data_IF_970748500415
#
_entry.id   IF_970748500415
#
_cell.length_a   1.000
_cell.length_b   1.000
_cell.length_c   1.000
_cell.angle_alpha   90.00
_cell.angle_beta   90.00
_cell.angle_gamma   90.00
#
_symmetry.space_group_name_H-M   'P 1'
#
loop_
_entity.id
_entity.type
_entity.pdbx_description
1 polymer ?
#
# COMPACT_ATOMS: atom_id res chain seq x y z
N UNK A 1 -10.30 3.94 -11.27
CA UNK A 1 -10.93 4.97 -10.90
C UNK A 1 -9.81 5.83 -10.14
N UNK A 2 -9.96 7.17 -10.84
CA UNK A 2 -8.97 8.21 -9.99
C UNK A 2 -9.59 8.48 -8.60
N UNK A 3 -8.66 8.58 -7.60
CA UNK A 3 -9.26 8.63 -6.54
C UNK A 3 -9.20 10.35 -6.47
N UNK A 4 -10.15 10.58 -5.45
CA UNK A 4 -10.30 12.48 -5.41
C UNK A 4 -9.18 12.49 -4.65
N UNK A 5 -8.04 13.00 -4.75
CA UNK A 5 -7.38 13.24 -3.60
C UNK A 5 -6.91 14.43 -3.54
N UNK A 6 -7.73 15.53 -3.72
CA UNK A 6 -7.80 16.81 -3.79
C UNK A 6 -8.02 17.50 -2.17
N UNK A 7 -7.96 16.28 -1.47
CA UNK A 7 -8.03 16.73 0.15
C UNK A 7 -6.49 16.35 0.45
N UNK A 8 -5.61 16.22 0.05
CA UNK A 8 -4.43 15.41 0.23
C UNK A 8 -2.79 16.52 -0.09
N UNK A 9 -1.90 16.62 0.62
CA UNK A 9 -0.74 17.57 0.12
C UNK A 9 -0.19 17.36 -0.63
N UNK A 10 0.67 18.74 -1.59
CA UNK A 10 1.43 18.10 -2.56
C UNK A 10 3.11 17.63 -2.19
N UNK A 11 3.83 17.10 -2.87
CA UNK A 11 5.22 16.46 -3.18
C UNK A 11 5.08 15.85 -2.34
N UNK A 12 6.30 15.86 -0.87
CA UNK A 12 6.36 14.76 0.25
C UNK A 12 5.47 14.75 1.32
N UNK A 13 4.73 15.68 1.32
CA UNK A 13 3.66 15.22 2.75
C UNK A 13 2.79 14.83 2.24
N UNK A 14 2.09 14.89 0.77
CA UNK A 14 0.78 13.82 0.14
C UNK A 14 1.76 12.61 0.13
N UNK A 15 2.63 12.33 -0.45
CA UNK A 15 3.74 10.70 -0.25
C UNK A 15 3.23 10.42 0.90
N UNK A 16 3.94 11.13 2.55
CA UNK A 16 3.75 10.79 3.71
C UNK A 16 2.39 10.05 3.99
N UNK A 17 1.11 11.17 3.60
CA UNK A 17 -0.11 11.05 3.90
C UNK A 17 -1.06 9.35 2.78
N UNK A 18 -0.32 9.49 2.01
CA UNK A 18 -0.28 8.32 1.18
C UNK A 18 0.02 6.95 1.82
N UNK A 19 1.71 6.90 2.19
CA UNK A 19 1.83 6.02 2.99
C UNK A 19 1.58 5.52 3.89
N UNK A 20 1.19 6.34 5.03
CA UNK A 20 0.25 6.46 6.13
C UNK A 20 -1.22 5.39 6.07
N UNK A 21 -1.98 5.96 5.22
CA UNK A 21 -3.06 5.22 4.53
C UNK A 21 -2.77 3.30 3.77
N UNK A 22 -1.68 3.49 3.31
CA UNK A 22 -1.20 2.40 2.34
C UNK A 22 -0.43 1.49 3.87
N UNK A 23 0.18 1.68 4.68
CA UNK A 23 0.45 1.13 6.00
C UNK A 23 -0.80 0.83 6.75
N UNK A 24 -2.01 1.46 6.70
CA UNK A 24 -3.26 1.04 7.60
C UNK A 24 -3.72 -0.10 6.02
N UNK A 25 -4.10 0.11 4.99
CA UNK A 25 -4.43 -0.95 4.47
C UNK A 25 -3.72 -2.45 4.77
N UNK A 26 -2.48 -2.17 4.25
CA UNK A 26 -1.95 -3.15 5.03
C UNK A 26 -1.35 -3.65 6.04
N UNK A 27 -1.79 -3.20 7.00
CA UNK A 27 -2.02 -3.81 8.77
C UNK A 27 -3.26 -4.72 8.55
N UNK A 28 -4.42 -4.07 7.85
CA UNK A 28 -5.86 -4.80 8.08
C UNK A 28 -5.89 -5.59 7.15
N UNK A 29 -5.10 -6.16 5.88
CA UNK A 29 -4.96 -6.62 4.95
C UNK A 29 -4.07 -8.16 5.69
N UNK A 30 -2.92 -7.64 6.14
CA UNK A 30 -2.87 -8.78 7.23
C UNK A 30 -3.57 -9.19 8.35
N UNK A 31 -3.92 -8.74 8.95
CA UNK A 31 -4.68 -9.10 10.24
C UNK A 31 -5.82 -10.31 9.55
N UNK A 32 -6.51 -9.87 8.50
CA UNK A 32 -7.68 -10.52 7.76
C UNK A 32 -7.24 -11.66 7.26
N UNK A 33 -6.08 -11.20 6.72
CA UNK A 33 -5.05 -13.10 6.26
C UNK A 33 -4.89 -14.03 7.48
N UNK A 34 -4.26 -13.45 8.25
CA UNK A 34 -3.72 -13.69 9.37
C UNK A 34 -5.13 -14.85 10.05
N UNK A 35 -5.75 -13.66 10.36
CA UNK A 35 -7.24 -14.35 11.18
C UNK A 35 -8.00 -15.54 10.21
N UNK A 36 -8.10 -14.97 9.07
CA UNK A 36 -8.67 -16.48 7.73
C UNK A 36 -7.38 -18.08 7.61
N UNK A 37 -5.72 -17.28 7.29
CA UNK A 37 -4.85 -18.71 7.89
C UNK A 37 -4.77 -19.19 9.01
N UNK A 38 -5.17 -19.11 10.17
CA UNK A 38 -5.10 -19.48 11.48
C UNK A 38 -6.40 -20.45 11.59
N UNK A 39 -7.56 -20.65 10.60
CA UNK A 39 -8.34 -21.58 10.76
C UNK A 39 -8.27 -22.78 9.53
N UNK A 40 -7.09 -22.25 8.86
CA UNK A 40 -6.83 -23.04 7.06
C UNK A 40 -5.41 -23.92 7.85
N UNK A 41 -4.34 -23.21 8.28
CA UNK A 41 -3.29 -23.65 8.74
C UNK A 41 -2.41 -23.22 7.51
N UNK A 42 -2.79 -21.95 7.36
CA UNK A 42 -1.50 -21.62 6.31
C UNK A 42 -0.15 -21.14 6.86
N UNK A 43 0.50 -21.09 6.42
CA UNK A 43 2.39 -20.67 6.69
C UNK A 43 2.09 -18.99 6.61
N UNK A 44 3.50 -18.52 6.62
CA UNK A 44 3.24 -16.92 7.02
C UNK A 44 3.62 -16.39 5.61
N UNK A 45 4.13 -17.43 4.54
CA UNK A 45 4.73 -16.90 3.69
C UNK A 45 3.40 -16.57 2.43
N UNK A 46 2.29 -17.02 2.20
CA UNK A 46 0.94 -16.80 1.72
C UNK A 46 0.17 -15.91 2.25
N UNK A 47 0.23 -15.69 3.62
CA UNK A 47 -0.54 -14.49 3.92
C UNK A 47 -0.12 -13.13 3.96
N UNK A 48 1.50 -13.31 4.50
CA UNK A 48 1.94 -12.03 3.48
C UNK A 48 2.14 -11.59 2.39
N UNK A 49 2.21 -12.26 0.84
CA UNK A 49 1.93 -12.46 -0.28
C UNK A 49 0.83 -12.13 -0.59
N UNK A 50 -0.11 -12.75 -0.29
CA UNK A 50 -1.85 -11.97 -0.35
C UNK A 50 -1.73 -10.76 -0.03
N UNK A 51 -1.20 -10.49 1.31
CA UNK A 51 -1.79 -8.93 1.90
C UNK A 51 -0.93 -8.45 0.89
N UNK A 52 0.33 -8.08 0.39
CA UNK A 52 1.29 -7.64 -0.19
C UNK A 52 0.45 -7.15 -1.71
N UNK A 53 0.33 -8.19 -2.51
CA UNK A 53 -0.19 -7.83 -2.94
C UNK A 53 -1.89 -7.11 -3.64
N UNK A 54 -2.34 -7.81 -2.49
CA UNK A 54 -3.74 -6.70 -2.11
C UNK A 54 -3.86 -5.61 -1.81
N UNK A 55 -3.24 -5.24 -0.68
CA UNK A 55 -2.75 -3.58 -0.64
C UNK A 55 -2.35 -2.86 -1.86
N UNK A 56 -1.20 -3.39 -2.12
CA UNK A 56 -0.45 -2.78 -3.27
C UNK A 56 -1.31 -2.36 -4.08
N UNK A 57 -2.25 -3.26 -4.65
CA UNK A 57 -3.06 -3.10 -5.77
C UNK A 57 -4.43 -2.42 -5.33
N UNK A 58 -4.57 -2.02 -3.90
CA UNK A 58 -5.75 -1.50 -3.73
C UNK A 58 -5.56 0.17 -3.34
N UNK A 59 -4.23 0.34 -2.95
CA UNK A 59 -3.43 2.20 -2.65
C UNK A 59 -2.71 2.29 -3.87
N UNK A 60 -1.73 1.39 -4.25
CA UNK A 60 -0.88 2.32 -5.26
C UNK A 60 -1.55 2.13 -6.80
N UNK A 61 -2.52 1.42 -6.95
CA UNK A 61 -3.06 1.48 -8.19
C UNK A 61 -2.99 2.53 -9.01
N UNK A 62 -3.75 3.29 -8.88
CA UNK A 62 -3.46 4.42 -9.64
C UNK A 62 -2.23 5.08 -9.64
N UNK A 63 -1.54 6.06 -8.91
CA UNK A 63 -0.18 6.54 -9.03
C UNK A 63 0.91 5.59 -9.65
N UNK A 64 0.78 4.25 -9.08
CA UNK A 64 1.58 3.07 -10.50
C UNK A 64 1.26 3.00 -12.09
N UNK A 65 -0.09 3.25 -11.60
CA UNK A 65 -0.76 2.93 -13.51
C UNK A 65 -0.08 4.48 -14.03
N UNK A 66 -0.44 5.83 -13.34
CA UNK A 66 0.10 7.16 -14.25
C UNK A 66 1.55 7.19 -14.28
N UNK A 67 2.38 6.35 -13.24
CA UNK A 67 4.02 6.44 -13.74
C UNK A 67 4.15 5.23 -14.43
N UNK A 68 3.47 4.00 -14.84
CA UNK A 68 3.84 3.30 -16.02
C UNK A 68 3.09 3.74 -16.96
N UNK A 69 2.03 4.41 -17.62
CA UNK A 69 1.52 5.34 -18.11
C UNK A 69 2.36 6.25 -19.21
N UNK A 70 3.50 7.30 -18.16
CA UNK A 70 3.81 8.33 -18.56
C UNK A 70 5.41 7.78 -18.61
N UNK A 71 5.84 6.36 -18.42
CA UNK A 71 7.25 6.19 -19.09
C UNK A 71 7.08 5.04 -20.28
N UNK A 72 6.14 4.51 -20.37
CA UNK A 72 5.81 3.44 -21.49
C UNK A 72 4.87 3.99 -22.67
N UNK A 73 4.06 5.07 -22.37
CA UNK A 73 2.89 5.53 -23.14
C UNK A 73 3.98 6.32 -24.40
N UNK A 74 4.07 5.81 -25.74
CA UNK A 74 4.79 6.74 -26.50
C UNK A 74 3.82 8.36 -26.87
N UNK A 75 4.00 9.38 -25.60
CA UNK A 75 3.32 10.89 -26.08
C UNK A 75 4.14 11.20 -27.41
N UNK A 76 3.46 10.70 -28.30
CA UNK A 76 4.04 11.19 -29.61
C UNK A 76 3.68 12.68 -29.93
N UNK A 77 3.73 13.69 -28.85
CA UNK A 77 3.45 15.26 -28.80
C UNK A 77 3.54 15.64 -27.15
N UNK A 78 4.30 16.42 -27.01
CA UNK A 78 4.68 17.12 -25.53
C UNK A 78 3.44 18.25 -25.37
N UNK A 79 2.86 18.30 -25.80
CA UNK A 79 1.52 19.06 -25.94
C UNK A 79 0.45 18.05 -24.95
N UNK A 80 0.41 16.73 -25.56
CA UNK A 80 -0.44 15.66 -25.11
C UNK A 80 -0.11 15.40 -23.38
N UNK A 81 1.26 15.35 -23.15
CA UNK A 81 1.93 14.95 -22.40
C UNK A 81 1.59 15.94 -21.16
N UNK A 82 1.69 17.07 -22.05
CA UNK A 82 1.51 18.66 -20.59
C UNK A 82 -0.04 18.30 -20.42
N UNK A 83 -1.23 18.27 -21.29
CA UNK A 83 -2.54 18.07 -21.26
C UNK A 83 -2.61 16.76 -19.94
N UNK A 84 -1.66 15.87 -20.38
CA UNK A 84 -2.38 14.36 -19.49
C UNK A 84 -1.40 15.37 -17.75
N UNK A 85 -0.57 15.59 -17.98
CA UNK A 85 -0.06 16.25 -16.84
C UNK A 85 -0.63 17.11 -15.82
N UNK A 86 -1.74 18.46 -16.25
CA UNK A 86 -2.34 19.18 -16.04
C UNK A 86 -3.59 18.64 -15.28
N UNK A 87 -3.97 16.90 -15.90
CA UNK A 87 -5.20 16.31 -15.21
C UNK A 87 -4.67 15.57 -14.18
N UNK A 88 -3.43 15.68 -13.79
CA UNK A 88 -3.09 14.65 -12.68
C UNK A 88 -2.47 15.78 -11.82
N UNK A 89 -2.97 15.27 -10.29
CA UNK A 89 -3.52 15.87 -9.12
C UNK A 89 -1.42 15.57 -8.51
N UNK A 90 -0.63 16.58 -8.52
CA UNK A 90 0.47 16.69 -8.38
C UNK A 90 1.86 16.05 -9.48
N UNK A 91 1.74 15.95 -10.34
CA UNK A 91 2.53 15.69 -11.53
C UNK A 91 3.93 15.42 -10.90
N UNK A 92 4.74 16.23 -10.51
CA UNK A 92 6.33 16.17 -9.64
C UNK A 92 6.26 15.20 -9.20
N UNK A 93 5.16 14.67 -8.03
CA UNK A 93 4.94 14.09 -6.35
C UNK A 93 4.44 12.43 -7.36
N UNK A 94 4.22 11.90 -8.08
CA UNK A 94 3.63 10.79 -8.53
C UNK A 94 5.08 9.57 -8.14
N UNK A 95 5.82 9.68 -8.57
CA UNK A 95 7.05 8.86 -7.98
C UNK A 95 6.84 8.71 -6.35
N UNK A 96 7.33 10.09 -5.71
CA UNK A 96 7.44 9.75 -4.32
C UNK A 96 6.38 9.32 -3.95
N UNK A 97 5.16 9.41 -4.27
CA UNK A 97 3.52 8.94 -4.01
C UNK A 97 3.67 7.43 -3.39
N UNK A 98 4.08 7.11 -5.20
CA UNK A 98 4.16 5.52 -5.24
C UNK A 98 5.11 4.87 -4.52
N UNK A 99 6.12 5.21 -4.21
CA UNK A 99 7.37 5.35 -3.14
C UNK A 99 6.83 4.79 -1.62
N UNK A 100 6.19 5.79 -0.98
CA UNK A 100 5.60 6.09 0.11
C UNK A 100 4.28 4.89 0.34
N UNK A 101 3.73 4.75 -0.60
CA UNK A 101 2.35 3.92 -0.79
C UNK A 101 3.15 2.34 -0.39
N UNK A 102 4.18 1.58 -1.61
CA UNK A 102 5.25 0.55 -1.41
C UNK A 102 5.50 0.18 0.26
N UNK A 103 6.34 1.62 0.21
CA UNK A 103 7.19 1.47 1.96
C UNK A 103 5.93 1.53 3.14
N UNK A 104 4.67 2.17 2.69
CA UNK A 104 3.57 1.96 3.73
C UNK A 104 3.24 0.60 4.09
N UNK A 105 2.52 -0.14 2.97
CA UNK A 105 2.22 -1.22 2.69
C UNK A 105 3.45 -2.75 3.40
N UNK A 106 4.38 -2.02 3.11
CA UNK A 106 5.56 -3.17 4.22
C UNK A 106 5.72 -2.91 5.10
N UNK A 107 5.35 -1.69 5.71
CA UNK A 107 5.38 -1.33 6.93
C UNK A 107 4.37 -1.67 8.15
N UNK A 108 3.19 -2.11 7.41
CA UNK A 108 1.95 -2.39 7.64
C UNK A 108 1.84 -3.81 7.91
N UNK A 109 1.96 -4.60 7.19
CA UNK A 109 2.54 -5.19 6.89
C UNK A 109 3.74 -6.42 7.91
N UNK A 110 4.35 -5.79 8.48
CA UNK A 110 5.51 -6.07 9.33
C UNK A 110 4.95 -5.79 10.58
N UNK A 111 4.58 -4.43 11.12
CA UNK A 111 4.15 -4.15 12.15
C UNK A 111 2.68 -5.30 12.53
N UNK A 112 1.75 -5.58 11.79
CA UNK A 112 0.92 -6.56 11.71
C UNK A 112 1.44 -8.31 12.15
N UNK A 113 2.39 -8.44 11.52
CA UNK A 113 3.34 -9.63 12.03
C UNK A 113 4.05 -9.84 12.97
N UNK A 114 4.33 -8.59 13.39
CA UNK A 114 5.29 -8.76 14.86
C UNK A 114 3.76 -8.76 15.95
N UNK A 115 2.94 -7.93 15.89
CA UNK A 115 2.06 -7.82 16.98
C UNK A 115 1.37 -9.68 16.61
N UNK A 116 1.39 -10.26 15.33
CA UNK A 116 0.59 -11.72 15.67
C UNK A 116 1.60 -12.37 16.63
N UNK A 117 3.12 -12.37 16.59
CA UNK A 117 4.07 -12.88 17.32
C UNK A 117 4.03 -12.62 19.06
N UNK A 118 3.64 -11.68 18.74
CA UNK A 118 3.54 -11.16 20.48
C UNK A 118 2.01 -11.77 21.28
N UNK A 119 1.23 -12.05 20.53
CA UNK A 119 -0.26 -12.63 21.06
C UNK A 119 -0.16 -14.00 21.17
N UNK A 120 0.87 -14.72 20.39
CA UNK A 120 1.37 -15.63 20.31
C UNK A 120 2.13 -16.80 21.51
N UNK A 121 2.45 -15.46 22.32
CA UNK A 121 3.40 -15.57 23.73
C UNK A 121 2.76 -15.45 24.83
N UNK A 122 1.51 -15.01 24.72
CA UNK A 122 0.59 -14.38 25.96
C UNK A 122 -0.34 -15.70 26.33
N UNK A 123 -0.93 -16.18 25.34
CA UNK A 123 -1.50 -17.69 25.31
C UNK A 123 -1.41 -18.53 26.25
N UNK A 124 0.04 -18.93 26.22
CA UNK A 124 0.76 -20.18 26.95
C UNK A 124 0.94 -20.04 28.31
N UNK A 125 0.93 -18.46 28.92
CA UNK A 125 1.42 -18.13 29.97
C UNK A 125 0.13 -18.36 31.19
N UNK A 126 -1.50 -18.84 30.24
CA UNK A 126 -2.97 -18.63 31.04
C UNK A 126 -2.79 -20.28 31.35
N UNK A 127 -2.70 -21.27 30.63
CA UNK A 127 -3.15 -22.83 30.52
C UNK A 127 -1.87 -23.45 31.65
N UNK A 128 -1.14 -22.81 32.23
CA UNK A 128 0.20 -23.69 33.10
C UNK A 128 -0.13 -22.54 34.67
N UNK A 129 -1.68 -22.36 34.89
CA UNK A 129 -2.09 -21.62 36.13
C UNK A 129 -3.04 -22.38 36.99
#
# INVERSE_FOLDING_TARGET
>A
MHYDQSWMGYGIIGGIEAGIISALAGLLLFGLFHWLGGRNDWSYGPQIGWSFLLATVLTASGDLWDLFYFNYARLQSLQLLKAKLAQVHDPDGIGTRVLCELLGVALGIYIGWLCSRRGGDSGDKRESG
#
